data_IF_355113783496
#
_entry.id   IF_355113783496
#
_cell.length_a   1.000
_cell.length_b   1.000
_cell.length_c   1.000
_cell.angle_alpha   90.00
_cell.angle_beta   90.00
_cell.angle_gamma   90.00
#
_symmetry.space_group_name_H-M   'P 1'
#
loop_
_entity.id
_entity.type
_entity.pdbx_description
1 polymer ?
#
# COMPACT_ATOMS: atom_id res chain seq x y z
N UNK A 1 6.72 -8.93 57.31
CA UNK A 1 5.88 -9.44 56.94
C UNK A 1 6.77 -9.52 55.30
N UNK A 2 7.06 -10.82 55.00
CA UNK A 2 7.87 -10.95 53.71
C UNK A 2 6.93 -10.83 52.54
N UNK A 3 7.49 -9.63 51.53
CA UNK A 3 7.44 -9.24 50.09
C UNK A 3 7.63 -10.68 49.22
N UNK A 4 6.46 -11.57 48.99
CA UNK A 4 6.79 -12.71 48.08
C UNK A 4 6.71 -12.41 46.77
N UNK A 5 8.57 -12.80 46.52
CA UNK A 5 8.80 -12.72 45.06
C UNK A 5 7.70 -13.57 44.32
N UNK A 6 6.94 -12.73 43.18
CA UNK A 6 6.38 -13.13 42.21
C UNK A 6 7.02 -14.29 41.23
N UNK A 7 6.85 -15.58 41.30
CA UNK A 7 7.87 -16.18 40.84
C UNK A 7 6.73 -16.71 38.94
N UNK A 8 7.54 -15.87 38.09
CA UNK A 8 7.53 -15.84 36.90
C UNK A 8 7.41 -17.82 36.39
N UNK A 9 6.51 -18.15 35.97
CA UNK A 9 6.58 -19.69 35.39
C UNK A 9 7.68 -19.53 34.21
N UNK A 10 8.58 -20.06 34.83
CA UNK A 10 9.83 -20.63 33.62
C UNK A 10 9.67 -21.90 33.39
N UNK A 11 9.65 -22.16 31.81
CA UNK A 11 10.27 -23.22 31.18
C UNK A 11 9.14 -24.01 30.48
N UNK A 12 8.44 -23.37 29.72
CA UNK A 12 7.35 -24.41 28.34
C UNK A 12 8.46 -24.62 27.10
N UNK A 13 9.67 -24.16 27.58
CA UNK A 13 11.01 -24.09 26.19
C UNK A 13 11.48 -25.22 26.72
N UNK A 14 11.26 -26.43 25.05
CA UNK A 14 12.02 -27.34 25.02
C UNK A 14 13.53 -27.01 24.97
N UNK A 15 14.52 -28.10 26.27
CA UNK A 15 16.15 -27.61 26.57
C UNK A 15 16.54 -28.09 24.36
N UNK A 16 15.85 -28.33 23.55
CA UNK A 16 16.52 -28.38 22.62
C UNK A 16 16.47 -27.08 21.59
N UNK A 17 16.02 -25.90 22.39
CA UNK A 17 15.76 -24.85 21.41
C UNK A 17 16.77 -23.89 21.90
N UNK A 18 17.80 -23.23 21.15
CA UNK A 18 18.62 -21.81 21.16
C UNK A 18 17.80 -20.76 20.47
N UNK A 19 16.93 -20.22 21.54
CA UNK A 19 16.53 -18.55 21.09
C UNK A 19 17.83 -17.57 20.99
N UNK A 20 18.58 -17.63 21.38
CA UNK A 20 19.88 -16.63 21.75
C UNK A 20 20.21 -15.76 20.44
N UNK A 21 20.24 -16.45 19.43
CA UNK A 21 20.26 -16.16 18.51
C UNK A 21 19.18 -15.30 17.69
N UNK A 22 18.01 -14.82 18.43
CA UNK A 22 16.31 -14.34 18.15
C UNK A 22 16.88 -12.73 17.56
N UNK A 23 16.41 -12.17 16.69
CA UNK A 23 16.59 -11.05 16.52
C UNK A 23 14.95 -10.70 16.03
N UNK A 24 14.74 -9.76 16.84
CA UNK A 24 13.35 -9.18 16.61
C UNK A 24 13.03 -8.48 15.31
N UNK A 25 11.84 -8.76 14.68
CA UNK A 25 11.88 -8.33 13.15
C UNK A 25 12.78 -9.09 12.31
N UNK A 26 13.42 -10.27 12.53
CA UNK A 26 14.02 -10.47 11.34
C UNK A 26 13.35 -10.55 9.98
N UNK A 27 12.20 -10.89 10.04
CA UNK A 27 11.35 -11.02 8.23
C UNK A 27 10.12 -10.11 8.85
N UNK A 28 10.08 -9.25 9.37
CA UNK A 28 8.96 -8.44 9.27
C UNK A 28 8.73 -7.21 8.02
N UNK A 29 10.27 -7.00 7.56
CA UNK A 29 10.29 -6.00 6.26
C UNK A 29 9.64 -7.34 4.95
N UNK A 30 10.39 -8.24 4.78
CA UNK A 30 9.81 -9.52 3.78
C UNK A 30 8.10 -9.41 4.06
N UNK A 31 7.63 -9.36 5.44
CA UNK A 31 6.49 -10.08 5.92
C UNK A 31 5.10 -8.39 5.43
N UNK A 32 5.98 -7.50 5.42
CA UNK A 32 5.00 -5.91 5.46
C UNK A 32 5.49 -5.45 3.85
N UNK A 33 6.25 -6.49 3.03
CA UNK A 33 6.14 -5.96 1.87
C UNK A 33 5.03 -7.31 1.35
N UNK A 34 4.00 -7.83 2.29
CA UNK A 34 3.35 -8.60 2.11
C UNK A 34 1.80 -8.17 1.49
N UNK A 35 1.56 -9.29 0.52
CA UNK A 35 0.41 -9.60 -0.17
C UNK A 35 -0.71 -8.58 0.22
N UNK A 36 -1.50 -7.36 -0.32
CA UNK A 36 -2.87 -7.00 0.03
C UNK A 36 -4.30 -7.78 -0.33
N UNK A 37 -4.36 -8.59 0.53
CA UNK A 37 -5.33 -9.57 0.23
C UNK A 37 -6.74 -8.58 0.03
N UNK A 38 -7.48 -8.61 -0.83
CA UNK A 38 -8.86 -8.05 -1.42
C UNK A 38 -9.92 -9.35 -1.83
N UNK A 39 -10.92 -9.01 -0.89
CA UNK A 39 -12.05 -9.65 -1.27
C UNK A 39 -12.37 -9.48 -2.27
N UNK A 40 -13.18 -10.11 -3.73
CA UNK A 40 -13.74 -9.94 -4.90
C UNK A 40 -15.45 -10.04 -4.37
N UNK A 41 -15.81 -9.56 -4.90
CA UNK A 41 -17.65 -9.78 -4.93
C UNK A 41 -17.47 -10.87 -6.20
N UNK A 42 -18.56 -11.51 -5.62
CA UNK A 42 -19.50 -12.88 -6.19
C UNK A 42 -19.20 -13.40 -8.03
N UNK A 43 -19.59 -12.02 -8.22
CA UNK A 43 -20.10 -11.76 -9.50
C UNK A 43 -18.42 -11.67 -10.25
N UNK A 44 -17.75 -10.61 -9.82
CA UNK A 44 -16.27 -10.54 -10.50
C UNK A 44 -15.59 -11.82 -10.10
N UNK A 45 -15.24 -12.48 -8.70
CA UNK A 45 -14.77 -13.79 -8.89
C UNK A 45 -15.48 -14.73 -9.77
N UNK A 46 -16.38 -14.97 -10.50
CA UNK A 46 -16.90 -15.66 -11.28
C UNK A 46 -16.60 -15.40 -13.08
N UNK A 47 -16.36 -14.20 -13.36
CA UNK A 47 -15.45 -14.11 -14.61
C UNK A 47 -14.16 -14.08 -14.07
N UNK A 48 -13.01 -14.33 -13.41
CA UNK A 48 -11.67 -14.00 -13.36
C UNK A 48 -11.42 -15.87 -12.70
N UNK A 49 -10.62 -16.54 -13.19
CA UNK A 49 -10.48 -17.38 -12.78
C UNK A 49 -9.06 -17.74 -12.04
N UNK A 50 -8.06 -16.87 -11.79
CA UNK A 50 -7.41 -16.37 -10.65
C UNK A 50 -6.19 -15.08 -10.49
N UNK A 51 -5.90 -15.16 -10.12
CA UNK A 51 -5.31 -13.76 -8.95
C UNK A 51 -4.58 -13.76 -10.22
N UNK A 52 -3.89 -14.01 -11.48
CA UNK A 52 -3.26 -13.55 -12.02
C UNK A 52 -4.31 -12.89 -13.89
N UNK A 53 -5.29 -13.35 -13.67
CA UNK A 53 -5.94 -12.73 -14.72
C UNK A 53 -6.84 -11.20 -14.15
N UNK A 54 -6.89 -11.45 -12.89
CA UNK A 54 -7.59 -9.75 -12.35
C UNK A 54 -6.22 -9.27 -12.51
N UNK A 55 -5.27 -9.44 -11.87
CA UNK A 55 -4.03 -8.37 -12.28
C UNK A 55 -3.53 -7.98 -13.60
N UNK A 56 -3.39 -8.50 -14.32
CA UNK A 56 -3.35 -8.34 -16.20
C UNK A 56 -4.49 -7.50 -16.30
N UNK A 57 -5.66 -7.93 -16.13
CA UNK A 57 -7.20 -6.65 -16.16
C UNK A 57 -6.90 -5.38 -15.66
N UNK A 58 -6.60 -5.41 -14.47
CA UNK A 58 -6.24 -3.86 -13.54
C UNK A 58 -5.11 -3.27 -14.06
N UNK A 59 -3.64 -3.98 -14.57
CA UNK A 59 -2.72 -3.00 -15.28
C UNK A 59 -2.72 -2.70 -16.63
N UNK A 60 -3.63 -3.47 -17.09
CA UNK A 60 -4.59 -2.51 -18.65
C UNK A 60 -5.49 -1.70 -18.39
N UNK A 61 -6.19 -1.55 -17.48
CA UNK A 61 -7.11 -0.52 -17.25
C UNK A 61 -6.39 0.92 -16.45
N UNK A 62 -5.30 0.58 -15.63
CA UNK A 62 -3.85 1.43 -15.18
C UNK A 62 -3.25 2.25 -16.47
N UNK A 63 -2.99 1.57 -17.65
CA UNK A 63 -2.26 1.53 -18.45
C UNK A 63 -3.25 2.82 -19.18
N UNK A 64 -4.39 2.15 -19.73
CA UNK A 64 -5.30 3.06 -20.16
C UNK A 64 -5.96 4.41 -19.58
N UNK A 65 -5.74 4.37 -18.20
CA UNK A 65 -5.84 5.52 -17.62
C UNK A 65 -4.97 6.91 -17.60
N UNK A 66 -3.72 5.93 -17.41
CA UNK A 66 -2.36 7.06 -18.05
C UNK A 66 -2.50 7.88 -19.37
N UNK A 67 -2.77 6.89 -20.59
CA UNK A 67 -2.52 7.44 -21.68
C UNK A 67 -3.74 8.57 -21.33
N UNK A 68 -4.80 8.76 -21.29
CA UNK A 68 -6.00 9.53 -21.10
C UNK A 68 -5.86 10.80 -20.22
N UNK A 69 -4.57 10.29 -19.15
CA UNK A 69 -4.20 11.37 -18.45
C UNK A 69 -3.34 12.65 -18.99
N UNK A 70 -2.42 12.08 -20.06
CA UNK A 70 -1.61 12.19 -20.74
C UNK A 70 -2.18 13.41 -21.89
N UNK A 71 -3.22 12.93 -22.43
CA UNK A 71 -3.71 13.74 -23.72
C UNK A 71 -4.78 14.62 -22.99
N UNK A 72 -5.14 14.35 -21.75
CA UNK A 72 -5.87 16.12 -21.19
C UNK A 72 -4.54 17.23 -21.25
N UNK A 73 -4.98 18.70 -22.07
CA UNK A 73 -3.76 19.55 -22.10
C UNK A 73 -4.34 20.06 -20.91
N UNK A 74 -3.72 20.48 -20.21
CA UNK A 74 -3.53 21.51 -19.09
C UNK A 74 -4.52 22.49 -19.61
N UNK A 75 -5.43 23.18 -18.93
CA UNK A 75 -5.81 24.33 -19.14
C UNK A 75 -4.84 25.40 -19.25
N UNK A 76 -4.43 25.55 -20.04
CA UNK A 76 -3.85 27.48 -19.91
C UNK A 76 -4.60 28.64 -19.55
N UNK A 77 -4.49 29.39 -18.12
CA UNK A 77 -5.53 30.22 -17.97
C UNK A 77 -4.47 30.96 -18.61
N UNK A 78 -5.31 31.75 -19.74
CA UNK A 78 -5.22 32.75 -20.84
C UNK A 78 -5.41 33.97 -19.63
N UNK A 79 -4.05 34.32 -20.48
CA UNK A 79 -3.67 36.32 -19.25
C UNK A 79 -3.92 36.83 -19.74
N UNK A 80 -5.68 36.73 -18.29
CA UNK A 80 -6.52 38.21 -18.61
C UNK A 80 -5.64 39.56 -18.34
N UNK A 81 -4.77 39.72 -18.37
CA UNK A 81 -3.90 41.20 -17.71
C UNK A 81 -3.47 42.02 -19.56
N UNK A 82 -3.94 42.24 -20.31
CA UNK A 82 -3.58 43.19 -21.32
C UNK A 82 -4.97 43.99 -21.85
N UNK A 83 -5.15 44.96 -21.34
CA UNK A 83 -6.14 46.53 -21.33
C UNK A 83 -6.60 47.28 -20.77
N UNK A 84 -5.42 48.12 -19.72
CA UNK A 84 -6.23 49.31 -19.24
C UNK A 84 -4.79 49.69 -19.95
N UNK A 85 -4.76 50.50 -20.97
CA UNK A 85 -5.58 52.12 -21.25
C UNK A 85 -4.94 52.76 -21.16
N UNK A 86 -3.94 53.59 -21.85
CA UNK A 86 -3.54 55.08 -21.72
C UNK A 86 -4.41 55.58 -21.65
N UNK A 87 -4.66 56.73 -20.57
CA UNK A 87 -5.01 58.30 -20.99
C UNK A 87 -4.04 59.26 -20.35
N UNK A 88 -3.47 60.06 -21.03
CA UNK A 88 -3.02 60.82 -20.77
C UNK A 88 -3.88 62.42 -19.99
N UNK A 89 -3.17 62.80 -19.10
CA UNK A 89 -4.10 64.09 -18.68
C UNK A 89 -3.44 64.47 -17.19
#
# INVERSE_FOLDING_TARGET
MNRKANTRPADDMRPEYDFSGGVRGKFYKEYMKGTNVVLLDPDVAGVFPDSQAVNEALRMLAQLAKRQAKIKPKKSKTDQRSSAGQHSG
#
